data_IF_017734904172
#
_entry.id   IF_017734904172
#
_cell.length_a   1.000
_cell.length_b   1.000
_cell.length_c   1.000
_cell.angle_alpha   90.00
_cell.angle_beta   90.00
_cell.angle_gamma   90.00
#
_symmetry.space_group_name_H-M   'P 1'
#
loop_
_entity.id
_entity.type
_entity.pdbx_description
1 polymer ?
#
# COMPACT_ATOMS: atom_id res chain seq x y z
N UNK A 1 7.82 3.19 -3.28
CA UNK A 1 7.88 3.42 -4.45
C UNK A 1 6.04 2.76 -4.79
N UNK A 2 5.80 3.70 -5.85
CA UNK A 2 4.00 3.55 -6.69
C UNK A 2 4.07 4.04 -7.76
N UNK A 3 3.21 3.38 -8.53
CA UNK A 3 3.38 3.58 -10.23
C UNK A 3 1.99 4.43 -9.89
N UNK A 4 2.07 6.07 -10.75
CA UNK A 4 1.10 6.63 -10.88
C UNK A 4 0.13 6.06 -12.56
N UNK A 5 1.44 5.72 -12.97
CA UNK A 5 1.27 5.00 -14.48
C UNK A 5 1.81 4.30 -14.43
N UNK A 6 2.27 3.78 -16.12
CA UNK A 6 3.38 2.96 -17.09
C UNK A 6 4.90 3.96 -16.63
N UNK A 7 4.59 5.07 -17.11
CA UNK A 7 5.08 6.53 -16.70
C UNK A 7 5.85 7.29 -16.05
N UNK A 8 4.55 7.24 -14.45
CA UNK A 8 5.59 8.44 -13.62
C UNK A 8 5.15 7.19 -12.21
N UNK A 9 6.51 7.78 -11.71
CA UNK A 9 7.04 6.46 -10.61
C UNK A 9 6.62 7.88 -8.85
N UNK A 10 6.55 7.30 -8.24
CA UNK A 10 6.44 8.05 -6.93
C UNK A 10 7.08 7.51 -5.59
N UNK A 11 7.29 8.31 -5.03
CA UNK A 11 8.74 8.06 -3.99
C UNK A 11 8.53 8.98 -2.92
N UNK A 12 9.03 8.32 -1.55
CA UNK A 12 9.25 9.71 -0.40
C UNK A 12 10.61 9.65 -0.23
N UNK A 13 11.36 11.03 -0.48
CA UNK A 13 12.24 11.16 0.42
C UNK A 13 12.14 12.06 1.04
N UNK A 14 13.64 11.90 1.83
CA UNK A 14 13.73 12.76 3.33
C UNK A 14 14.48 13.73 3.22
N UNK A 15 13.45 14.85 3.18
CA UNK A 15 14.35 16.23 2.82
C UNK A 15 13.79 17.20 4.44
N UNK A 16 15.72 17.38 5.01
CA UNK A 16 15.65 18.11 6.10
C UNK A 16 15.24 16.87 7.36
N UNK A 17 13.68 17.79 8.04
CA UNK A 17 13.03 16.66 8.94
C UNK A 17 12.11 16.10 8.63
N UNK A 18 11.93 16.22 6.88
CA UNK A 18 10.35 15.48 6.56
C UNK A 18 10.46 14.88 5.59
N UNK A 19 9.29 14.09 5.41
CA UNK A 19 9.19 12.83 4.16
C UNK A 19 8.44 13.80 2.91
N UNK A 20 8.88 13.87 1.55
CA UNK A 20 8.04 14.71 0.70
C UNK A 20 7.85 13.56 -0.38
N UNK A 21 6.52 13.27 -0.97
CA UNK A 21 6.58 12.69 -1.84
C UNK A 21 6.95 13.47 -3.27
N UNK A 22 7.65 12.61 -4.39
CA UNK A 22 8.18 13.12 -5.62
C UNK A 22 7.99 12.21 -6.71
N UNK A 23 7.32 13.21 -7.67
CA UNK A 23 6.93 12.02 -8.78
C UNK A 23 8.00 12.26 -9.82
N UNK A 24 8.17 11.29 -10.73
CA UNK A 24 9.61 10.80 -11.58
C UNK A 24 9.03 10.73 -12.97
N UNK A 25 9.08 11.47 -13.67
CA UNK A 25 8.53 11.33 -15.43
C UNK A 25 9.73 10.24 -15.76
N UNK A 26 9.09 9.12 -16.30
CA UNK A 26 10.40 7.83 -17.03
C UNK A 26 10.38 8.41 -18.20
N UNK A 27 9.56 9.37 -19.35
CA UNK A 27 10.01 9.74 -20.63
C UNK A 27 11.25 10.75 -20.89
N UNK A 28 11.17 11.92 -19.45
CA UNK A 28 11.96 12.95 -19.55
C UNK A 28 13.12 12.92 -18.68
N UNK A 29 13.12 12.24 -17.54
CA UNK A 29 13.71 12.03 -16.48
C UNK A 29 13.42 13.51 -15.49
N UNK A 30 12.34 14.16 -15.24
CA UNK A 30 12.14 15.38 -14.75
C UNK A 30 11.65 14.94 -13.50
N UNK A 31 11.29 15.45 -12.41
CA UNK A 31 10.81 15.42 -11.12
C UNK A 31 9.97 16.31 -10.74
N UNK A 32 8.76 16.10 -9.92
CA UNK A 32 8.36 17.44 -9.67
C UNK A 32 8.16 16.66 -7.86
N UNK A 33 8.31 17.56 -6.82
CA UNK A 33 8.15 17.20 -6.02
C UNK A 33 6.29 17.69 -5.83
N UNK A 34 5.49 16.72 -4.97
CA UNK A 34 4.49 16.97 -4.33
C UNK A 34 4.15 18.10 -3.48
N UNK A 35 2.88 18.72 -3.02
CA UNK A 35 2.98 19.66 -1.68
C UNK A 35 3.27 19.04 -0.56
N UNK A 36 4.55 19.83 0.20
CA UNK A 36 5.07 19.03 1.32
C UNK A 36 4.22 18.64 2.59
N UNK A 37 2.38 18.75 2.51
CA UNK A 37 2.20 17.71 3.44
C UNK A 37 2.66 16.60 3.28
N UNK A 38 2.77 16.21 1.82
CA UNK A 38 2.47 14.68 1.88
C UNK A 38 3.37 14.00 2.05
N UNK A 39 3.55 13.12 2.69
CA UNK A 39 4.58 12.20 3.14
C UNK A 39 4.57 11.52 2.23
N UNK A 40 3.88 10.49 2.19
CA UNK A 40 3.80 9.26 1.20
C UNK A 40 2.45 9.24 0.41
N UNK A 41 2.53 8.25 -0.85
CA UNK A 41 1.29 8.12 -1.36
C UNK A 41 1.51 6.61 -1.83
N UNK A 42 0.53 5.67 -1.99
CA UNK A 42 0.03 4.77 -3.04
C UNK A 42 -0.58 5.21 -4.20
N UNK A 43 -0.15 4.68 -4.93
CA UNK A 43 -1.09 5.37 -6.20
C UNK A 43 -1.73 3.53 -6.62
N UNK A 44 -2.95 3.61 -7.36
CA UNK A 44 -3.56 2.56 -7.74
C UNK A 44 -4.48 2.59 -9.12
N UNK A 45 -4.51 1.48 -10.31
CA UNK A 45 -5.15 2.16 -11.29
C UNK A 45 -6.64 3.20 -11.34
N UNK A 46 -7.38 2.62 -10.51
CA UNK A 46 -8.30 3.64 -10.21
C UNK A 46 -8.20 4.52 -8.64
N UNK A 47 -8.70 5.90 -9.17
CA UNK A 47 -8.43 6.97 -8.59
C UNK A 47 -8.88 6.41 -6.97
N UNK A 48 -10.17 6.40 -7.00
CA UNK A 48 -10.96 5.75 -5.69
C UNK A 48 -9.68 5.10 -4.74
N UNK A 49 -9.03 4.78 -4.98
CA UNK A 49 -8.02 3.55 -4.32
C UNK A 49 -6.93 3.98 -4.10
N UNK A 50 -6.39 5.48 -4.34
CA UNK A 50 -5.04 6.02 -4.08
C UNK A 50 -5.70 6.02 -2.81
N UNK A 51 -4.30 6.04 -1.84
CA UNK A 51 -3.71 6.52 -0.11
C UNK A 51 -3.05 7.26 -0.13
N UNK A 52 -3.26 8.30 0.71
CA UNK A 52 -1.92 9.55 1.17
C UNK A 52 -2.01 9.24 2.22
N UNK A 53 -0.70 9.71 2.77
CA UNK A 53 -0.19 9.81 4.18
C UNK A 53 0.42 11.66 4.23
N UNK A 54 -0.28 12.25 5.16
CA UNK A 54 0.40 12.91 5.53
C UNK A 54 1.40 13.50 7.07
N UNK A 55 2.40 14.51 7.41
CA UNK A 55 3.21 14.52 7.65
C UNK A 55 2.83 13.76 9.62
N UNK A 56 1.76 14.17 9.70
CA UNK A 56 0.92 13.99 11.04
C UNK A 56 0.38 11.96 11.12
N UNK A 57 0.48 11.32 10.16
CA UNK A 57 0.08 9.86 10.23
C UNK A 57 -1.16 9.77 9.86
N UNK A 58 -2.14 10.94 9.07
CA UNK A 58 -3.46 11.21 8.66
C UNK A 58 -3.64 10.56 7.73
N UNK A 59 -4.14 9.98 7.51
CA UNK A 59 -4.87 8.95 6.03
C UNK A 59 -5.87 9.82 5.23
N UNK A 60 -5.51 9.73 3.91
CA UNK A 60 -6.32 10.19 3.27
C UNK A 60 -6.56 9.52 1.72
N UNK A 61 -8.16 8.75 1.32
CA UNK A 61 -8.17 8.28 0.20
C UNK A 61 -8.60 9.40 -1.16
N UNK A 62 -8.34 8.66 -2.49
CA UNK A 62 -8.95 9.24 -3.63
C UNK A 62 -8.21 9.95 -4.09
N UNK A 63 -8.43 10.11 -5.71
CA UNK A 63 -7.60 11.39 -6.30
C UNK A 63 -7.47 12.53 -5.56
N UNK A 64 -8.44 12.96 -4.71
CA UNK A 64 -8.86 13.86 -4.39
C UNK A 64 -7.85 14.53 -2.94
N UNK A 65 -7.88 13.44 -2.39
CA UNK A 65 -7.40 13.09 -0.97
C UNK A 65 -8.37 13.49 -0.11
N UNK A 66 -9.81 12.95 -0.04
CA UNK A 66 -10.25 12.98 1.24
C UNK A 66 -10.05 12.63 2.35
N UNK A 67 -9.90 13.02 4.06
CA UNK A 67 -9.54 12.59 4.95
C UNK A 67 -10.63 10.87 5.10
N UNK A 68 -9.76 9.80 5.65
CA UNK A 68 -9.88 8.54 5.39
C UNK A 68 -9.66 8.26 6.73
N UNK A 69 -10.49 7.06 7.67
CA UNK A 69 -10.36 6.81 8.56
C UNK A 69 -9.87 5.56 8.32
N UNK A 70 -8.44 4.91 9.37
CA UNK A 70 -8.04 3.36 9.13
C UNK A 70 -8.84 2.44 9.95
N UNK A 71 -9.36 1.03 9.24
CA UNK A 71 -10.10 0.29 9.96
C UNK A 71 -9.44 -0.19 11.54
N UNK A 72 -8.31 0.13 11.60
CA UNK A 72 -7.47 -0.19 12.99
C UNK A 72 -6.30 1.23 12.76
N UNK A 73 -6.39 1.48 14.40
CA UNK A 73 -5.60 2.32 14.89
C UNK A 73 -4.03 1.98 14.33
N UNK A 74 -3.42 3.10 14.45
CA UNK A 74 -1.63 2.71 14.44
C UNK A 74 -0.76 1.80 13.39
N UNK A 75 -1.70 1.93 12.10
CA UNK A 75 -1.51 1.00 10.95
C UNK A 75 -0.55 2.22 10.54
N UNK A 76 1.09 0.74 10.87
CA UNK A 76 2.44 1.54 9.72
C UNK A 76 1.92 1.77 8.45
N UNK A 77 2.41 3.38 7.43
CA UNK A 77 2.29 3.32 6.38
C UNK A 77 3.09 2.67 5.60
N UNK A 78 4.26 2.00 6.13
CA UNK A 78 5.14 1.80 5.82
C UNK A 78 5.80 -0.13 5.98
N UNK A 79 6.11 -0.77 5.31
CA UNK A 79 7.08 -1.86 5.98
C UNK A 79 8.54 -1.73 5.13
N UNK A 80 9.53 -1.71 5.90
CA UNK A 80 10.70 -1.02 5.48
C UNK A 80 10.98 -0.12 4.38
N UNK A 81 10.69 -0.26 3.26
CA UNK A 81 10.76 1.10 2.20
C UNK A 81 9.77 0.65 1.52
N UNK A 82 8.98 0.00 1.66
CA UNK A 82 7.33 -0.66 0.91
C UNK A 82 6.35 0.49 1.76
N UNK A 83 5.02 0.65 0.76
CA UNK A 83 3.82 0.80 1.28
C UNK A 83 3.57 -0.53 2.27
N UNK A 84 2.67 -0.89 3.44
CA UNK A 84 2.43 -1.85 3.71
C UNK A 84 0.46 -2.01 3.70
N UNK A 85 0.04 -0.34 3.73
CA UNK A 85 -1.34 -0.75 3.04
C UNK A 85 -1.65 -0.88 1.71
N UNK A 86 -2.63 -1.50 1.34
CA UNK A 86 -2.77 -1.46 -0.23
C UNK A 86 -4.71 -1.18 0.06
N UNK A 87 -5.22 -0.61 -0.66
CA UNK A 87 -6.43 0.05 -0.97
C UNK A 87 -7.25 -0.77 -2.42
N UNK A 88 -8.59 -1.60 -2.43
CA UNK A 88 -8.57 -1.90 -3.49
C UNK A 88 -10.59 -2.08 -3.75
N UNK A 89 -11.68 -1.15 -3.85
CA UNK A 89 -12.98 -0.79 -3.72
C UNK A 89 -12.92 -0.65 -2.29
N UNK A 90 -13.92 -1.47 -1.89
CA UNK A 90 -13.37 -1.73 0.16
C UNK A 90 -13.12 -2.45 0.10
N UNK A 91 -12.18 -2.80 0.12
CA UNK A 91 -11.57 -3.73 0.83
C UNK A 91 -10.31 -2.88 1.33
N UNK A 92 -9.73 -2.92 2.04
CA UNK A 92 -7.96 -2.29 2.71
C UNK A 92 -7.38 -3.67 2.97
N UNK A 93 -6.11 -3.54 2.71
CA UNK A 93 -5.31 -4.69 3.12
C UNK A 93 -3.97 -4.45 3.60
N UNK A 94 -3.46 -5.01 4.81
CA UNK A 94 -1.96 -4.54 5.46
C UNK A 94 -1.49 -5.77 6.02
N UNK A 95 -0.04 -6.23 5.69
CA UNK A 95 0.48 -7.10 6.75
C UNK A 95 1.32 -6.60 8.17
N UNK A 96 0.33 -7.81 8.92
CA UNK A 96 0.85 -7.59 9.81
C UNK A 96 2.08 -8.55 10.60
N UNK A 97 3.19 -7.61 10.79
CA UNK A 97 4.50 -8.77 10.62
C UNK A 97 4.32 -9.37 12.30
N UNK A 98 4.13 -9.43 13.25
CA UNK A 98 3.94 -9.95 14.42
C UNK A 98 3.30 -11.55 14.44
N UNK A 99 2.25 -11.48 13.36
CA UNK A 99 1.37 -12.25 13.02
C UNK A 99 1.69 -13.33 12.10
N UNK A 100 2.73 -13.04 11.01
CA UNK A 100 2.83 -13.14 9.61
C UNK A 100 1.63 -13.62 8.89
N UNK A 101 0.60 -12.31 8.59
CA UNK A 101 -0.08 -12.37 7.64
C UNK A 101 -0.96 -11.20 7.26
N UNK A 102 -1.66 -11.51 6.07
CA UNK A 102 -2.40 -10.03 5.39
C UNK A 102 -3.75 -10.00 6.27
N UNK A 103 -3.99 -8.71 6.59
CA UNK A 103 -5.35 -8.86 7.30
C UNK A 103 -6.28 -8.12 6.31
N UNK A 104 -7.37 -8.17 6.06
CA UNK A 104 -8.49 -7.73 5.34
C UNK A 104 -9.66 -6.81 6.25
N UNK A 105 -9.96 -6.02 5.81
CA UNK A 105 -11.03 -4.92 6.67
C UNK A 105 -12.11 -4.39 5.02
N UNK A 106 -13.08 -4.69 5.46
CA UNK A 106 -13.96 -3.49 4.99
C UNK A 106 -13.60 -2.13 5.50
N UNK A 107 -13.97 -1.22 4.35
CA UNK A 107 -13.75 -0.01 4.96
C UNK A 107 -15.05 0.34 6.39
N UNK A 108 -14.32 0.88 7.41
CA UNK A 108 -15.53 1.78 8.46
C UNK A 108 -15.03 0.31 9.13
N UNK A 109 -14.87 -0.87 9.39
CA UNK A 109 -14.53 -1.96 10.04
C UNK A 109 -13.22 -1.95 10.82
N UNK A 110 -14.01 -2.05 12.08
CA UNK A 110 -12.44 -2.37 13.30
C UNK A 110 -11.80 -3.37 13.17
N UNK A 111 -12.76 -4.30 12.59
CA UNK A 111 -12.26 -6.30 12.48
C UNK A 111 -11.93 -6.67 11.07
N UNK A 112 -10.68 -7.39 11.24
CA UNK A 112 -10.38 -7.81 9.82
C UNK A 112 -11.63 -8.97 9.38
N UNK A 113 -11.99 -8.88 8.21
CA UNK A 113 -13.17 -10.52 7.80
C UNK A 113 -12.19 -11.43 7.34
N UNK A 114 -11.30 -11.21 6.95
CA UNK A 114 -10.51 -12.25 6.17
C UNK A 114 -9.06 -12.21 6.98
N UNK A 115 -7.96 -12.93 7.03
CA UNK A 115 -6.62 -12.99 7.48
C UNK A 115 -6.37 -14.02 6.39
N UNK A 116 -5.03 -13.84 5.64
CA UNK A 116 -4.06 -14.72 4.72
C UNK A 116 -2.96 -15.04 5.57
N UNK A 117 -2.53 -16.16 5.81
CA UNK A 117 -0.76 -16.49 6.03
C UNK A 117 -0.21 -16.32 5.06
N UNK A 118 0.72 -14.87 5.35
CA UNK A 118 1.98 -14.63 4.46
C UNK A 118 3.38 -14.82 4.92
N UNK A 119 4.50 -15.33 4.67
CA UNK A 119 5.43 -15.09 5.30
C UNK A 119 6.21 -13.65 4.68
N UNK A 120 5.95 -12.64 4.08
CA UNK A 120 6.38 -11.54 3.25
C UNK A 120 5.20 -10.65 3.38
N UNK A 121 5.82 -9.45 3.61
CA UNK A 121 4.93 -8.36 3.34
C UNK A 121 4.51 -7.78 2.07
N UNK A 122 5.28 -8.31 1.13
CA UNK A 122 5.62 -7.91 -0.01
C UNK A 122 3.65 -8.70 -1.41
N UNK A 123 3.04 -8.38 -1.20
CA UNK A 123 1.61 -8.11 -1.84
C UNK A 123 1.13 -7.04 -2.90
N UNK A 124 0.37 -7.75 -3.82
CA UNK A 124 -0.43 -6.85 -4.73
C UNK A 124 -1.98 -7.21 -4.36
N UNK A 125 -2.45 -6.24 -4.28
CA UNK A 125 -4.30 -6.49 -4.58
C UNK A 125 -4.92 -5.61 -5.85
N UNK A 126 -5.67 -6.40 -6.59
CA UNK A 126 -7.03 -5.85 -7.54
C UNK A 126 -7.93 -6.31 -6.88
N UNK A 127 -9.05 -5.31 -6.88
CA UNK A 127 -10.50 -5.94 -6.52
C UNK A 127 -10.78 -6.87 -5.40
N UNK A 128 -10.66 -8.15 -5.43
CA UNK A 128 -10.97 -9.57 -4.62
C UNK A 128 -9.57 -10.51 -4.34
N UNK A 129 -8.89 -9.67 -6.11
CA UNK A 129 -7.84 -10.48 -5.85
C UNK A 129 -6.38 -10.35 -4.96
N UNK A 130 -5.90 -11.63 -4.78
CA UNK A 130 -4.69 -11.07 -3.65
C UNK A 130 -3.60 -12.33 -3.79
N UNK A 131 -2.23 -11.34 -4.52
CA UNK A 131 -1.07 -11.98 -5.13
C UNK A 131 -0.08 -11.76 -3.52
N UNK A 132 0.40 -13.29 -3.33
CA UNK A 132 1.75 -13.07 -2.44
C UNK A 132 2.70 -13.59 -3.04
N UNK A 133 4.22 -13.68 -2.46
CA UNK A 133 5.00 -14.18 -2.22
C UNK A 133 5.00 -15.85 -1.62
N UNK A 134 5.51 -16.78 -1.54
CA UNK A 134 6.08 -17.70 -0.60
C UNK A 134 7.30 -18.01 -0.94
N UNK A 135 8.10 -18.49 0.69
CA UNK A 135 8.95 -19.27 0.01
C UNK A 135 9.08 -21.08 -0.40
N UNK A 136 9.48 -21.20 -1.58
CA UNK A 136 9.58 -22.70 -1.81
C UNK A 136 9.92 -23.61 -0.61
N UNK A 137 11.32 -23.17 -0.34
CA UNK A 137 11.91 -23.93 0.99
C UNK A 137 13.10 -23.40 1.39
N UNK A 138 13.49 -23.83 2.63
CA UNK A 138 14.74 -23.37 3.15
C UNK A 138 16.01 -23.38 2.66
N UNK A 139 16.18 -24.36 1.49
CA UNK A 139 17.22 -24.60 0.61
C UNK A 139 17.08 -24.76 -0.35
N UNK A 140 15.97 -23.63 -1.48
CA UNK A 140 16.13 -22.72 -2.29
C UNK A 140 15.11 -22.08 -2.40
N UNK A 141 15.96 -20.95 -3.22
CA UNK A 141 14.98 -19.87 -3.17
C UNK A 141 14.49 -19.17 -4.54
N UNK A 142 13.64 -20.46 -4.72
CA UNK A 142 12.43 -20.28 -6.14
C UNK A 142 11.45 -19.07 -4.95
N UNK A 143 10.92 -18.08 -5.89
CA UNK A 143 10.16 -17.30 -5.67
C UNK A 143 8.39 -17.93 -6.38
N UNK A 144 7.67 -18.36 -5.20
CA UNK A 144 6.75 -19.14 -5.89
C UNK A 144 5.78 -18.01 -5.32
N UNK A 145 4.59 -17.50 -6.45
CA UNK A 145 3.18 -16.79 -5.87
C UNK A 145 2.06 -17.57 -6.01
N UNK A 146 1.46 -17.45 -5.44
CA UNK A 146 0.28 -17.43 -5.02
C UNK A 146 -1.15 -16.73 -4.93
N UNK A 147 -1.99 -17.14 -5.59
CA UNK A 147 -3.57 -16.29 -5.78
C UNK A 147 -4.28 -16.82 -5.09
N UNK A 148 -5.00 -15.57 -4.10
CA UNK A 148 -6.48 -15.77 -3.31
C UNK A 148 -7.31 -14.78 -3.99
N UNK A 149 -8.76 -15.79 -3.81
CA UNK A 149 -9.76 -14.71 -4.08
C UNK A 149 -10.41 -14.45 -2.65
N UNK A 150 -10.51 -12.75 -2.54
CA UNK A 150 -10.88 -12.69 -1.09
C UNK A 150 -12.30 -13.01 -1.37
N UNK A 151 -13.14 -12.97 -0.54
CA UNK A 151 -14.77 -13.23 -0.33
C UNK A 151 -15.79 -12.52 -0.50
N UNK A 152 -16.68 -11.76 -1.05
CA UNK A 152 -16.87 -10.95 -1.91
C UNK A 152 -18.26 -10.74 -0.84
N UNK A 153 -18.55 -11.10 0.47
CA UNK A 153 -19.84 -10.69 1.05
C UNK A 153 -20.46 -9.12 0.92
#
# INVERSE_FOLDING_TARGET
MSFKSPKVLAFSVKLDATWQVVEYHLEDNSMVRLPPKWKSIQYHALADNWLWVDQDDKWYSGGNATPFTMPKENVPAFYGRQFNVRKSGQHIAFYDRQQNQIQFYKNQSEKPFITIQSQEGHFSLNGNIVLTSQKSSSANSSDLYQTYRVPTQ
#
